data_IF_938172370199
#
_entry.id   IF_938172370199
#
_cell.length_a   1.000
_cell.length_b   1.000
_cell.length_c   1.000
_cell.angle_alpha   90.00
_cell.angle_beta   90.00
_cell.angle_gamma   90.00
#
_symmetry.space_group_name_H-M   'P 1'
#
loop_
_entity.id
_entity.type
_entity.pdbx_description
1 polymer ?
#
# COMPACT_ATOMS: atom_id res chain seq x y z
N UNK A 1 -56.81 -8.28 -0.16
CA UNK A 1 -56.10 -7.66 -0.81
C UNK A 1 -54.28 -7.57 0.03
N UNK A 2 -53.16 -8.54 -0.21
CA UNK A 2 -52.18 -8.41 0.07
C UNK A 2 -51.31 -7.25 0.16
N UNK A 3 -51.13 -6.57 0.93
CA UNK A 3 -49.97 -5.51 0.57
C UNK A 3 -48.56 -6.40 0.53
N UNK A 4 -48.10 -6.07 -0.62
CA UNK A 4 -46.56 -6.74 -0.55
C UNK A 4 -45.73 -5.28 -0.17
N UNK A 5 -44.78 -5.68 1.19
CA UNK A 5 -43.99 -5.10 1.46
C UNK A 5 -42.75 -4.77 0.16
N UNK A 6 -42.65 -3.63 0.14
CA UNK A 6 -41.37 -3.48 -0.14
C UNK A 6 -40.05 -4.01 -0.38
N UNK A 7 -39.00 -4.61 -0.65
CA UNK A 7 -37.81 -4.99 -0.38
C UNK A 7 -37.52 -4.18 -0.06
N UNK A 8 -36.38 -3.91 1.74
CA UNK A 8 -35.54 -2.98 1.86
C UNK A 8 -34.13 -3.34 1.39
N UNK A 9 -33.92 -2.25 0.19
CA UNK A 9 -32.80 -2.01 -0.28
C UNK A 9 -31.38 -2.24 0.58
N UNK A 10 -31.00 -3.16 1.28
CA UNK A 10 -29.92 -3.12 1.81
C UNK A 10 -29.05 -1.91 1.59
N UNK A 11 -28.70 -1.12 1.74
CA UNK A 11 -27.49 -0.12 1.81
C UNK A 11 -26.65 -0.88 1.72
N UNK A 12 -25.80 -0.69 0.66
CA UNK A 12 -24.74 -1.43 0.94
C UNK A 12 -23.46 -0.64 1.65
N UNK A 13 -23.54 -1.22 2.75
CA UNK A 13 -22.63 -0.70 3.63
C UNK A 13 -20.99 -0.55 3.63
N UNK A 14 -20.96 0.95 3.72
CA UNK A 14 -19.41 1.23 3.20
C UNK A 14 -18.43 0.53 3.96
N UNK A 15 -17.33 -0.03 3.50
CA UNK A 15 -15.98 -0.70 4.09
C UNK A 15 -15.49 0.39 4.71
N UNK A 16 -15.39 0.29 5.88
CA UNK A 16 -14.19 0.77 7.26
C UNK A 16 -12.79 0.72 6.96
N UNK A 17 -12.24 1.87 6.47
CA UNK A 17 -10.86 1.24 5.87
C UNK A 17 -9.86 2.47 6.73
N UNK A 18 -9.21 1.42 7.83
CA UNK A 18 -7.72 2.15 7.92
C UNK A 18 -7.14 1.59 7.72
N UNK A 19 -5.97 3.17 6.85
CA UNK A 19 -4.95 3.48 6.52
C UNK A 19 -3.68 3.71 7.45
N UNK A 20 -2.78 3.14 7.97
CA UNK A 20 -1.42 3.53 8.66
C UNK A 20 -0.10 3.84 7.76
N UNK A 21 0.43 5.06 8.08
CA UNK A 21 1.57 5.26 7.33
C UNK A 21 2.45 6.62 7.34
N UNK A 22 3.11 6.95 7.18
CA UNK A 22 3.62 8.22 6.73
C UNK A 22 2.84 9.20 5.52
N UNK A 23 2.66 10.78 5.43
CA UNK A 23 2.71 11.42 4.92
C UNK A 23 4.35 11.44 4.34
N UNK A 24 4.45 12.03 2.27
CA UNK A 24 5.53 12.31 1.81
C UNK A 24 5.40 13.69 1.19
N UNK A 25 7.04 14.02 0.86
CA UNK A 25 7.28 14.76 -0.18
C UNK A 25 7.82 14.26 -0.74
N UNK A 26 7.60 14.00 -2.50
CA UNK A 26 8.72 13.25 -3.26
C UNK A 26 9.38 15.02 -4.17
N UNK A 27 10.34 15.27 -4.08
CA UNK A 27 11.03 16.09 -4.86
C UNK A 27 11.85 15.84 -6.39
N UNK A 28 12.02 16.52 -6.79
CA UNK A 28 12.50 15.74 -8.34
C UNK A 28 13.26 16.32 -9.53
N UNK A 29 14.09 16.12 -10.19
CA UNK A 29 15.41 16.56 -10.36
C UNK A 29 15.14 17.89 -10.96
N UNK A 30 14.04 18.52 -11.56
CA UNK A 30 13.50 19.44 -12.25
C UNK A 30 13.10 20.43 -11.15
N UNK A 31 13.11 20.61 -9.96
CA UNK A 31 13.16 21.35 -8.72
C UNK A 31 11.67 21.43 -8.51
N UNK A 32 10.79 20.33 -9.06
CA UNK A 32 8.99 20.22 -8.48
C UNK A 32 9.32 19.49 -7.55
N UNK A 33 8.11 19.46 -6.80
CA UNK A 33 7.85 18.92 -5.47
C UNK A 33 6.14 18.16 -5.65
N UNK A 34 6.33 17.49 -5.18
CA UNK A 34 4.53 16.51 -5.02
C UNK A 34 4.42 16.15 -3.57
N UNK A 35 3.12 15.96 -3.53
CA UNK A 35 2.63 15.34 -2.12
C UNK A 35 2.48 13.59 -2.57
N UNK A 36 3.53 12.92 -1.45
CA UNK A 36 3.45 11.08 -1.99
C UNK A 36 3.08 10.54 -0.60
N UNK A 37 3.55 9.39 -0.56
CA UNK A 37 3.24 8.55 0.77
C UNK A 37 2.06 7.52 0.31
N UNK A 38 2.63 6.58 0.85
CA UNK A 38 1.55 5.28 0.58
C UNK A 38 0.05 5.77 0.88
N UNK A 39 -0.23 5.96 2.13
CA UNK A 39 -1.23 7.14 2.77
C UNK A 39 -2.07 7.56 1.98
N UNK A 40 -1.16 8.43 1.23
CA UNK A 40 -2.36 9.10 0.33
C UNK A 40 -2.42 8.85 -1.24
N UNK A 41 -1.84 7.57 -1.40
CA UNK A 41 -2.33 6.91 -2.77
C UNK A 41 -3.28 5.96 -2.46
N UNK A 42 -2.97 5.01 -1.57
CA UNK A 42 -4.20 4.18 -1.12
C UNK A 42 -5.65 4.91 -0.44
N UNK A 43 -5.49 6.22 0.15
CA UNK A 43 -6.62 6.87 0.41
C UNK A 43 -7.77 7.15 -0.97
N UNK A 44 -6.81 7.95 -2.54
CA UNK A 44 -7.29 8.19 -3.44
C UNK A 44 -7.77 6.41 -4.16
N UNK A 45 -7.35 5.92 -4.04
CA UNK A 45 -7.72 4.58 -4.28
C UNK A 45 -8.62 3.76 -3.84
N UNK A 46 -8.82 4.06 -2.70
CA UNK A 46 -10.29 3.79 -1.52
C UNK A 46 -11.57 4.46 -1.73
N UNK A 47 -11.45 5.38 -1.94
CA UNK A 47 -11.96 6.51 -2.34
C UNK A 47 -12.68 6.88 -3.53
N UNK A 48 -11.97 6.15 -4.66
CA UNK A 48 -12.25 5.34 -6.07
C UNK A 48 -13.56 4.25 -5.91
N UNK A 49 -12.90 3.45 -4.83
CA UNK A 49 -13.21 2.45 -4.67
C UNK A 49 -14.97 2.50 -3.45
N UNK A 50 -15.03 3.66 -3.55
CA UNK A 50 -16.20 4.20 -2.43
C UNK A 50 -16.31 3.32 -1.06
N UNK A 51 -15.15 3.54 -0.36
CA UNK A 51 -14.41 2.97 0.95
C UNK A 51 -15.24 4.31 2.22
N UNK A 52 -15.20 4.19 3.08
CA UNK A 52 -14.84 4.95 4.32
C UNK A 52 -13.70 5.11 4.57
N UNK A 53 -12.95 6.04 4.78
CA UNK A 53 -11.44 5.85 5.19
C UNK A 53 -11.13 6.39 6.13
N UNK A 54 -10.52 6.13 7.22
CA UNK A 54 -9.72 6.78 8.53
C UNK A 54 -7.85 6.65 8.03
N UNK A 55 -7.51 7.70 7.95
CA UNK A 55 -6.08 7.73 7.91
C UNK A 55 -5.30 7.92 9.03
N UNK A 56 -4.37 7.20 9.85
CA UNK A 56 -2.98 7.66 10.77
C UNK A 56 -1.84 8.32 9.74
N UNK A 57 -1.88 9.27 10.07
CA UNK A 57 -0.49 9.96 9.71
C UNK A 57 0.28 10.67 10.37
N UNK A 58 1.39 10.47 10.26
CA UNK A 58 3.07 11.83 10.26
C UNK A 58 2.88 12.75 9.25
N UNK A 59 2.89 13.70 9.79
CA UNK A 59 3.82 14.82 8.41
C UNK A 59 3.86 16.06 9.51
N UNK A 60 5.00 17.07 9.23
CA UNK A 60 5.92 18.55 9.66
C UNK A 60 4.23 19.50 9.56
N UNK A 61 4.54 20.89 9.45
CA UNK A 61 4.14 21.86 8.91
C UNK A 61 4.54 22.32 7.61
N UNK A 62 5.27 21.60 6.59
CA UNK A 62 5.72 22.96 5.34
C UNK A 62 4.05 22.46 4.54
N UNK A 63 4.28 23.75 3.51
CA UNK A 63 3.23 24.03 2.62
C UNK A 63 2.72 23.20 1.82
N UNK A 64 3.66 22.32 1.57
CA UNK A 64 3.39 21.60 0.27
C UNK A 64 2.81 19.84 1.09
N UNK A 65 3.16 19.26 2.50
CA UNK A 65 2.48 18.95 3.32
C UNK A 65 0.54 19.58 3.48
N UNK A 66 0.59 20.53 3.95
CA UNK A 66 -0.61 21.01 3.68
C UNK A 66 -1.52 21.06 3.19
N UNK A 67 -1.22 21.14 1.94
CA UNK A 67 -1.79 20.76 0.85
C UNK A 67 -1.98 18.90 0.33
N UNK A 68 -1.46 18.33 1.01
CA UNK A 68 -1.67 16.98 0.92
C UNK A 68 -2.53 16.75 2.13
N UNK A 69 -2.48 17.31 3.27
CA UNK A 69 -3.59 16.78 4.17
C UNK A 69 -4.82 17.59 4.11
N UNK A 70 -4.54 18.83 3.18
CA UNK A 70 -6.42 19.28 2.75
C UNK A 70 -6.75 18.26 1.50
N UNK A 71 -6.06 17.41 0.91
CA UNK A 71 -6.53 16.35 -0.52
C UNK A 71 -6.46 15.29 0.43
N UNK A 72 -6.16 14.90 1.57
CA UNK A 72 -6.78 13.46 2.32
C UNK A 72 -7.62 14.20 3.03
N UNK A 73 -7.70 15.19 3.81
CA UNK A 73 -8.84 15.53 4.46
C UNK A 73 -10.29 15.53 3.71
N UNK A 74 -10.00 15.61 2.51
CA UNK A 74 -11.51 15.63 1.50
C UNK A 74 -11.76 14.81 1.56
N UNK A 75 -10.96 13.19 1.26
CA UNK A 75 -10.77 11.73 0.98
C UNK A 75 -11.59 11.16 2.38
N UNK A 76 -11.10 10.96 3.39
CA UNK A 76 -10.67 10.83 4.55
C UNK A 76 -10.75 11.59 6.15
N UNK A 77 -11.15 10.63 7.18
CA UNK A 77 -11.17 10.93 8.39
C UNK A 77 -9.89 11.04 8.88
N UNK A 78 -8.90 12.37 9.09
CA UNK A 78 -7.45 12.26 9.48
C UNK A 78 -6.99 12.37 10.72
N UNK A 79 -6.44 11.18 11.19
CA UNK A 79 -5.64 11.62 12.60
C UNK A 79 -3.83 11.81 12.38
N UNK A 80 -3.79 12.93 12.43
CA UNK A 80 -1.94 13.59 12.35
C UNK A 80 -1.66 13.45 13.83
N UNK A 81 -0.44 12.93 13.41
CA UNK A 81 0.89 12.60 14.58
C UNK A 81 1.70 13.92 13.39
N UNK A 82 1.52 14.95 14.76
CA UNK A 82 2.69 16.30 14.08
C UNK A 82 3.67 15.92 14.54
N UNK A 83 5.20 16.02 13.78
CA UNK A 83 6.40 16.25 13.14
C UNK A 83 7.02 17.32 12.79
N UNK A 84 8.11 17.45 13.52
CA UNK A 84 8.92 18.79 13.10
C UNK A 84 9.30 18.64 11.89
N UNK A 85 9.52 17.81 10.74
CA UNK A 85 9.42 17.23 9.26
C UNK A 85 8.73 16.81 8.79
N UNK A 86 8.00 16.94 7.48
CA UNK A 86 7.57 15.05 6.91
C UNK A 86 8.46 14.68 6.18
N UNK A 87 8.41 13.83 5.66
CA UNK A 87 9.50 12.95 5.09
C UNK A 87 9.82 13.42 3.86
N UNK A 88 10.65 13.34 2.84
CA UNK A 88 11.02 13.94 1.83
C UNK A 88 11.65 12.97 1.06
N UNK A 89 10.89 12.01 0.20
CA UNK A 89 11.68 11.49 -1.14
C UNK A 89 12.19 12.33 -1.83
N UNK A 90 13.88 12.56 -2.05
CA UNK A 90 14.29 13.08 -3.44
C UNK A 90 14.76 12.43 -4.29
N UNK A 91 14.53 11.91 -5.66
CA UNK A 91 14.26 11.56 -6.38
C UNK A 91 15.84 12.00 -7.71
N UNK A 92 16.60 11.50 -8.10
CA UNK A 92 17.96 11.45 -8.34
C UNK A 92 18.06 10.29 -9.80
N UNK A 93 18.51 10.91 -10.74
CA UNK A 93 18.87 10.06 -12.09
C UNK A 93 20.35 10.18 -11.86
N UNK A 94 21.19 8.98 -11.83
CA UNK A 94 22.64 8.83 -11.92
C UNK A 94 22.94 7.77 -12.79
N UNK A 95 23.64 8.32 -13.82
CA UNK A 95 23.56 6.82 -14.63
C UNK A 95 22.69 6.02 -15.50
N UNK A 96 21.91 6.92 -15.78
CA UNK A 96 20.60 6.41 -16.15
C UNK A 96 19.37 5.44 -15.02
N UNK A 97 19.70 5.28 -13.88
CA UNK A 97 19.02 4.73 -12.50
C UNK A 97 18.68 5.72 -11.87
N UNK A 98 17.45 5.09 -11.65
CA UNK A 98 16.75 6.03 -10.50
C UNK A 98 17.45 5.96 -9.46
N UNK A 99 18.02 6.80 -8.41
CA UNK A 99 18.47 6.85 -6.73
C UNK A 99 17.16 7.57 -5.94
N UNK A 100 17.18 6.54 -4.82
CA UNK A 100 16.43 7.41 -4.36
C UNK A 100 16.63 7.63 -2.90
N UNK A 101 16.84 8.98 -2.12
CA UNK A 101 17.28 9.76 -0.85
C UNK A 101 16.11 9.71 -0.01
N UNK A 102 16.40 9.83 1.51
CA UNK A 102 15.41 9.64 2.23
C UNK A 102 15.80 11.10 3.37
N UNK A 103 15.17 12.10 3.12
CA UNK A 103 15.46 12.91 4.45
C UNK A 103 14.37 13.22 5.41
N UNK A 104 14.39 13.42 6.42
CA UNK A 104 13.52 13.29 7.90
C UNK A 104 14.13 11.98 7.91
N UNK A 105 13.40 12.05 9.32
CA UNK A 105 12.81 10.52 10.51
C UNK A 105 11.32 10.49 11.22
N UNK A 106 11.03 9.65 10.97
CA UNK A 106 9.77 9.69 11.34
C UNK A 106 9.47 8.29 12.07
N UNK A 107 9.20 8.53 13.28
CA UNK A 107 8.28 7.34 14.14
C UNK A 107 6.88 7.35 14.19
N UNK A 108 5.64 6.81 14.05
CA UNK A 108 4.46 6.83 14.59
C UNK A 108 4.41 6.02 16.00
N UNK A 109 3.75 6.51 16.29
CA UNK A 109 2.97 6.22 17.76
C UNK A 109 1.96 6.63 17.94
N UNK A 110 1.50 6.07 17.10
CA UNK A 110 -0.38 5.76 17.08
C UNK A 110 -0.76 5.54 18.62
N UNK A 111 -1.57 6.75 19.42
CA UNK A 111 -2.27 6.74 20.30
C UNK A 111 -3.27 5.72 20.38
N UNK A 112 -3.53 4.91 21.51
CA UNK A 112 -3.96 4.30 22.40
C UNK A 112 -5.72 4.53 22.09
N UNK A 113 -5.93 5.30 23.16
CA UNK A 113 -7.02 5.47 23.28
C UNK A 113 -7.94 6.17 22.14
N UNK A 114 -7.24 6.74 21.11
CA UNK A 114 -8.17 6.80 19.63
C UNK A 114 -7.93 5.43 18.72
N UNK A 115 -6.76 4.62 18.72
CA UNK A 115 -6.92 3.35 18.20
C UNK A 115 -8.31 2.58 18.82
N UNK A 116 -8.77 2.70 19.71
CA UNK A 116 -9.57 1.63 21.05
C UNK A 116 -10.83 2.50 20.58
N UNK A 117 -11.41 3.40 19.76
CA UNK A 117 -12.34 4.04 19.39
C UNK A 117 -12.80 3.83 18.30
N UNK A 118 -11.91 2.99 17.62
CA UNK A 118 -11.95 2.75 15.87
C UNK A 118 -12.73 1.65 16.15
N UNK A 119 -13.49 1.21 14.31
CA UNK A 119 -13.76 0.16 14.67
C UNK A 119 -13.06 -0.60 12.87
N UNK A 120 -12.22 -0.37 12.67
CA UNK A 120 -12.40 -0.48 11.39
C UNK A 120 -12.87 -2.29 10.76
N UNK A 121 -13.04 -2.38 9.45
CA UNK A 121 -13.38 -3.60 8.71
C UNK A 121 -11.80 -4.08 8.51
N UNK A 122 -11.29 -3.47 8.13
CA UNK A 122 -9.63 -3.88 7.31
C UNK A 122 -8.98 -2.35 7.79
N UNK A 123 -7.87 -3.04 8.10
CA UNK A 123 -6.08 -2.24 7.89
C UNK A 123 -5.62 -2.59 7.29
N UNK A 124 -5.14 -1.67 6.44
CA UNK A 124 -3.77 -1.02 5.76
C UNK A 124 -2.71 -0.69 6.19
N UNK A 125 -1.65 -1.39 6.51
CA UNK A 125 -0.59 -1.16 6.98
C UNK A 125 0.78 -0.59 5.58
N UNK A 126 0.64 0.52 5.63
CA UNK A 126 1.42 1.35 4.78
C UNK A 126 2.70 2.58 4.82
N UNK A 127 3.97 1.52 5.56
CA UNK A 127 5.08 2.71 5.59
C UNK A 127 5.25 2.73 4.48
N UNK A 128 6.55 4.01 4.22
CA UNK A 128 7.04 4.23 3.33
C UNK A 128 8.51 4.02 3.55
N UNK A 129 9.17 4.14 4.61
CA UNK A 129 10.60 4.10 5.48
C UNK A 129 11.02 3.20 6.79
N UNK A 130 10.03 2.56 7.16
CA UNK A 130 10.07 1.80 8.19
C UNK A 130 9.75 2.81 9.78
N UNK A 131 8.54 4.00 9.38
CA UNK A 131 8.24 4.72 10.40
C UNK A 131 6.99 3.49 11.25
N UNK A 132 6.57 2.33 10.87
CA UNK A 132 6.14 1.31 11.97
C UNK A 132 7.01 0.48 12.11
N UNK A 133 7.00 0.75 12.94
CA UNK A 133 8.43 -0.19 13.82
C UNK A 133 7.23 -1.48 14.38
N UNK A 134 8.24 -2.34 15.41
CA UNK A 134 7.55 -3.21 15.85
C UNK A 134 6.42 -2.97 17.47
N UNK A 135 6.53 -1.79 17.84
CA UNK A 135 5.93 -1.24 18.75
C UNK A 135 4.67 -0.65 18.45
N UNK A 136 4.40 0.17 17.37
CA UNK A 136 3.56 0.88 16.76
C UNK A 136 2.67 -0.32 16.24
N UNK A 137 2.78 -1.20 14.90
CA UNK A 137 2.48 -2.57 15.03
C UNK A 137 1.44 -3.09 16.47
N UNK A 138 2.71 -3.44 16.91
CA UNK A 138 1.85 -3.98 18.17
C UNK A 138 0.40 -3.09 18.88
N UNK A 139 1.03 -1.94 18.94
CA UNK A 139 -0.04 -1.11 19.16
C UNK A 139 -1.02 -1.48 19.21
N UNK A 140 -1.07 -1.23 17.67
CA UNK A 140 -2.57 -1.43 16.35
C UNK A 140 -3.16 -2.27 17.02
N UNK A 141 -2.43 -3.58 16.71
CA UNK A 141 -2.69 -4.79 17.56
C UNK A 141 -3.43 -5.19 18.33
N UNK A 142 -2.83 -4.96 19.36
CA UNK A 142 -3.92 -4.77 20.54
C UNK A 142 -4.99 -3.74 21.11
N UNK A 143 -4.60 -2.55 20.30
CA UNK A 143 -6.33 -1.56 20.46
C UNK A 143 -7.32 -1.94 19.31
N UNK A 144 -6.80 -2.07 18.12
CA UNK A 144 -7.79 -2.12 16.72
C UNK A 144 -8.39 -3.44 17.01
N UNK A 145 -9.71 -3.75 16.89
CA UNK A 145 -10.29 -5.42 16.46
C UNK A 145 -10.50 -4.78 15.30
N UNK A 146 -9.82 -5.92 14.21
CA UNK A 146 -10.57 -5.94 13.38
C UNK A 146 -10.58 -7.13 12.48
N UNK A 147 -11.23 -7.58 11.32
CA UNK A 147 -11.58 -8.51 10.69
C UNK A 147 -10.40 -9.34 9.49
N UNK A 148 -9.88 -8.02 9.14
CA UNK A 148 -8.55 -8.37 8.30
C UNK A 148 -7.57 -7.35 8.28
N UNK A 149 -6.20 -7.76 8.37
CA UNK A 149 -5.39 -6.97 8.20
C UNK A 149 -4.16 -7.57 6.94
N UNK A 150 -3.82 -5.85 6.00
CA UNK A 150 -2.61 -5.56 4.92
C UNK A 150 -1.60 -5.40 5.19
N UNK A 151 -0.47 -5.63 4.76
CA UNK A 151 0.80 -4.93 5.10
C UNK A 151 1.23 -4.50 3.52
N UNK A 152 1.29 -3.69 3.10
CA UNK A 152 2.33 -3.47 2.21
C UNK A 152 3.60 -3.26 2.21
N UNK A 153 4.72 -4.11 2.24
CA UNK A 153 6.37 -4.25 2.53
C UNK A 153 7.05 -3.49 2.37
N UNK A 154 6.45 -2.19 1.36
CA UNK A 154 7.96 -1.46 0.56
C UNK A 154 8.46 -0.57 1.81
N UNK A 155 7.23 -0.05 2.31
CA UNK A 155 8.67 0.42 4.23
C UNK A 155 9.39 -0.21 5.08
N UNK A 156 8.93 -1.49 5.07
CA UNK A 156 10.29 -2.30 5.59
C UNK A 156 11.16 -2.39 4.51
N UNK A 157 11.06 -2.65 3.19
CA UNK A 157 11.88 -3.53 2.67
C UNK A 157 13.23 -1.73 1.92
N UNK A 158 13.19 -0.93 2.46
CA UNK A 158 13.86 0.24 2.12
C UNK A 158 15.07 0.46 3.19
N UNK A 159 16.42 0.31 3.16
CA UNK A 159 17.19 0.87 4.22
C UNK A 159 18.07 1.97 3.59
N UNK A 160 17.96 2.94 5.12
CA UNK A 160 18.60 3.73 4.88
C UNK A 160 20.15 3.59 5.13
N UNK A 161 20.71 4.16 3.90
CA UNK A 161 22.62 4.28 4.47
C UNK A 161 23.00 5.71 5.17
N UNK A 162 23.95 5.97 5.54
CA UNK A 162 24.37 7.04 6.21
C UNK A 162 23.92 7.76 5.50
N UNK A 163 24.76 8.41 4.31
CA UNK A 163 24.55 9.28 3.36
C UNK A 163 22.97 9.66 2.71
N UNK A 164 21.93 9.06 3.35
CA UNK A 164 20.37 8.97 3.30
C UNK A 164 19.71 8.14 1.55
N UNK A 165 20.69 7.83 1.52
CA UNK A 165 20.19 6.65 0.18
C UNK A 165 19.40 5.84 0.64
N UNK A 166 18.21 5.51 -0.18
CA UNK A 166 17.52 4.05 0.20
C UNK A 166 17.73 3.00 -1.07
N UNK A 167 18.60 1.70 -0.07
CA UNK A 167 18.83 0.86 -0.49
C UNK A 167 17.57 -0.29 -0.42
N UNK A 168 17.49 -1.67 -1.57
CA UNK A 168 16.51 -2.54 -1.37
C UNK A 168 16.86 -2.80 0.05
N UNK A 169 16.27 -3.82 1.08
CA UNK A 169 15.88 -4.66 2.08
C UNK A 169 15.74 -6.24 1.97
N UNK A 170 16.55 -7.02 2.57
CA UNK A 170 16.32 -8.25 2.77
C UNK A 170 15.21 -8.25 3.64
N UNK A 171 13.95 -9.36 2.80
CA UNK A 171 13.02 -9.21 4.05
C UNK A 171 13.04 -10.16 5.71
N UNK A 172 13.90 -11.40 5.36
CA UNK A 172 14.36 -12.18 6.18
C UNK A 172 15.67 -11.43 6.89
N UNK A 173 15.29 -10.12 7.00
CA UNK A 173 17.14 -9.50 7.36
C UNK A 173 15.58 -8.66 8.33
N UNK A 174 14.51 -8.44 8.29
CA UNK A 174 14.30 -7.66 9.11
C UNK A 174 14.00 -8.11 10.80
N UNK A 175 13.94 -7.16 11.55
CA UNK A 175 13.40 -7.31 13.51
C UNK A 175 12.20 -8.33 12.90
N UNK A 176 13.10 -9.63 13.94
CA UNK A 176 12.17 -10.62 14.65
C UNK A 176 10.36 -10.21 15.03
N UNK A 177 10.84 -9.03 15.87
CA UNK A 177 9.88 -8.47 16.20
C UNK A 177 8.42 -7.77 14.70
N UNK A 178 9.13 -6.99 14.15
CA UNK A 178 8.23 -7.04 13.04
C UNK A 178 7.84 -8.01 12.15
N UNK A 179 8.63 -9.16 11.84
CA UNK A 179 8.32 -9.80 11.14
C UNK A 179 7.07 -10.96 12.22
N UNK A 180 6.83 -10.93 13.01
CA UNK A 180 6.31 -11.55 14.21
C UNK A 180 4.88 -11.06 14.30
N UNK A 181 5.02 -9.75 13.68
CA UNK A 181 3.48 -8.93 13.63
C UNK A 181 3.53 -8.99 11.93
N UNK A 182 3.83 -9.12 10.99
CA UNK A 182 3.56 -9.13 9.96
C UNK A 182 2.95 -10.33 9.72
N UNK A 183 3.39 -11.52 10.44
CA UNK A 183 3.08 -13.36 10.27
C UNK A 183 1.36 -13.02 10.63
N UNK A 184 0.48 -12.01 11.11
CA UNK A 184 -0.38 -11.68 11.94
C UNK A 184 -1.55 -11.12 10.86
N UNK A 185 -0.93 -11.00 9.74
CA UNK A 185 -1.34 -10.04 8.66
C UNK A 185 -2.36 -11.11 7.56
N UNK A 186 -3.96 -11.16 7.24
CA UNK A 186 -4.48 -11.69 6.27
C UNK A 186 -3.21 -12.12 4.83
N UNK A 187 -3.22 -10.98 4.41
CA UNK A 187 -2.20 -10.42 3.15
C UNK A 187 -0.71 -9.14 3.68
N UNK A 188 -0.06 -9.93 2.44
CA UNK A 188 0.92 -8.72 2.61
C UNK A 188 0.95 -8.48 0.52
N UNK A 189 1.28 -7.70 0.18
CA UNK A 189 1.58 -6.64 -0.83
C UNK A 189 2.92 -6.10 -1.05
N UNK A 190 3.89 -6.66 -2.08
CA UNK A 190 4.95 -6.36 -2.49
C UNK A 190 4.92 -6.27 -3.65
N UNK A 191 6.07 -4.87 -4.31
CA UNK A 191 6.54 -4.84 -5.84
C UNK A 191 7.72 -6.24 -6.15
N UNK A 192 8.09 -6.56 -6.76
CA UNK A 192 9.22 -7.15 -7.29
C UNK A 192 10.30 -6.39 -7.40
N UNK A 193 10.39 -5.11 -7.67
CA UNK A 193 11.53 -4.00 -7.67
C UNK A 193 12.12 -4.03 -5.97
N UNK A 194 11.23 -4.10 -5.28
CA UNK A 194 11.23 -3.80 -3.40
C UNK A 194 11.84 -4.91 -2.92
N UNK A 195 11.87 -5.83 -3.56
CA UNK A 195 12.47 -7.07 -3.26
C UNK A 195 14.23 -7.13 -4.24
N UNK A 196 14.25 -6.31 -4.76
CA UNK A 196 15.47 -5.97 -5.81
C UNK A 196 15.52 -6.65 -6.56
N UNK A 197 14.16 -7.10 -7.43
CA UNK A 197 14.31 -7.69 -8.97
C UNK A 197 14.70 -6.33 -9.78
N UNK A 198 14.56 -6.92 -11.26
CA UNK A 198 14.97 -6.02 -11.94
C UNK A 198 13.02 -6.12 -12.67
N UNK A 199 13.15 -5.51 -14.15
CA UNK A 199 11.91 -5.42 -14.63
C UNK A 199 11.44 -6.81 -15.59
N UNK A 200 11.64 -7.96 -14.62
CA UNK A 200 11.16 -9.37 -14.88
C UNK A 200 10.24 -9.70 -15.41
N UNK A 201 9.72 -10.64 -16.07
CA UNK A 201 8.22 -11.10 -15.86
C UNK A 201 7.86 -11.79 -14.99
N UNK A 202 6.55 -12.28 -14.76
CA UNK A 202 6.09 -12.63 -13.59
C UNK A 202 6.18 -13.84 -13.39
N UNK A 203 7.31 -14.46 -12.37
CA UNK A 203 7.59 -16.35 -11.98
C UNK A 203 7.07 -16.06 -10.41
N UNK A 204 7.25 -17.13 -10.09
CA UNK A 204 6.88 -17.65 -8.34
C UNK A 204 7.92 -17.69 -7.60
N UNK A 205 9.24 -17.24 -7.87
CA UNK A 205 10.59 -17.21 -7.27
C UNK A 205 10.38 -16.45 -6.41
N UNK A 206 9.76 -15.22 -6.26
CA UNK A 206 10.04 -13.90 -5.42
C UNK A 206 8.65 -13.97 -4.33
N UNK A 207 7.65 -15.12 -5.01
CA UNK A 207 6.47 -15.45 -3.94
C UNK A 207 6.66 -16.30 -2.96
N UNK A 208 8.09 -17.33 -3.37
CA UNK A 208 7.93 -18.78 -2.66
C UNK A 208 9.03 -17.95 -1.64
N UNK A 209 10.37 -16.90 -1.79
CA UNK A 209 11.01 -16.49 -1.36
C UNK A 209 10.05 -15.56 0.14
N UNK A 210 9.41 -14.78 -0.23
CA UNK A 210 8.49 -14.21 0.56
C UNK A 210 7.66 -15.06 1.89
N UNK A 211 6.80 -16.36 0.63
CA UNK A 211 6.55 -17.34 1.61
C UNK A 211 7.05 -17.67 2.79
N UNK A 212 8.55 -18.05 2.44
CA UNK A 212 9.81 -18.62 3.40
C UNK A 212 10.06 -17.72 4.56
N UNK A 213 10.27 -16.16 4.22
CA UNK A 213 10.74 -15.56 4.84
C UNK A 213 9.35 -14.82 6.29
N UNK A 214 8.12 -15.18 5.76
CA UNK A 214 7.09 -14.52 6.18
C UNK A 214 5.71 -15.33 5.88
N UNK A 215 6.14 -16.39 6.66
CA UNK A 215 5.04 -17.83 6.46
C UNK A 215 3.56 -17.22 7.34
N UNK A 216 2.17 -17.88 6.73
CA UNK A 216 0.98 -16.96 7.41
C UNK A 216 0.14 -16.63 6.54
N UNK A 217 1.09 -15.14 5.92
CA UNK A 217 -0.29 -14.43 5.29
C UNK A 217 -0.38 -15.23 3.79
N UNK A 218 -1.36 -14.14 3.10
CA UNK A 218 -1.42 -14.54 1.95
C UNK A 218 -0.29 -13.48 0.72
N UNK A 219 0.57 -14.00 -0.05
CA UNK A 219 1.07 -13.12 -0.85
C UNK A 219 1.10 -12.81 -1.59
N UNK A 220 1.27 -11.47 -2.59
CA UNK A 220 0.77 -11.10 -3.63
C UNK A 220 2.04 -10.23 -3.91
N UNK A 221 2.79 -10.81 -5.28
CA UNK A 221 4.12 -9.83 -5.68
C UNK A 221 3.32 -9.20 -6.49
N UNK A 222 3.79 -7.94 -7.06
CA UNK A 222 2.99 -7.04 -8.24
C UNK A 222 4.72 -6.88 -8.91
N UNK A 223 4.17 -6.92 -10.08
CA UNK A 223 5.53 -6.48 -11.31
C UNK A 223 5.20 -6.00 -12.34
N UNK A 224 4.59 -4.67 -11.89
CA UNK A 224 3.91 -3.56 -12.72
C UNK A 224 3.26 -3.43 -13.66
N UNK A 225 3.28 -4.01 -14.87
CA UNK A 225 2.71 -3.92 -15.75
C UNK A 225 2.69 -4.82 -16.27
N UNK A 226 3.39 -5.93 -15.80
CA UNK A 226 3.85 -7.11 -16.39
C UNK A 226 2.81 -8.48 -15.75
N UNK A 227 2.09 -7.67 -14.81
CA UNK A 227 0.84 -8.71 -14.11
C UNK A 227 1.74 -8.55 -12.38
N UNK A 228 1.15 -10.09 -11.86
CA UNK A 228 1.10 -10.57 -10.18
C UNK A 228 1.65 -11.83 -10.44
N UNK A 229 2.06 -11.90 -9.16
CA UNK A 229 2.45 -13.68 -8.60
C UNK A 229 1.11 -13.32 -7.25
N UNK A 230 0.61 -14.67 -7.19
CA UNK A 230 0.10 -14.88 -5.61
C UNK A 230 0.24 -16.02 -5.13
N UNK A 231 0.36 -16.19 -3.74
CA UNK A 231 0.64 -17.11 -3.29
C UNK A 231 -0.52 -17.17 -2.27
N UNK A 232 -0.79 -18.30 -2.06
CA UNK A 232 -1.69 -18.34 -0.31
C UNK A 232 -1.69 -19.49 0.06
N UNK A 233 -1.49 -19.35 1.25
CA UNK A 233 -0.84 -19.91 2.31
C UNK A 233 -1.22 -22.09 2.35
N UNK A 234 -2.65 -22.24 2.01
CA UNK A 234 -2.84 -23.46 1.44
C UNK A 234 -2.69 -24.05 0.16
N UNK A 235 -2.03 -23.18 -0.73
CA UNK A 235 -1.18 -23.93 -2.06
C UNK A 235 0.15 -23.77 -2.02
N UNK A 236 0.46 -25.36 -2.88
CA UNK A 236 1.99 -25.70 -2.69
C UNK A 236 2.53 -24.61 -3.59
N UNK A 237 2.23 -24.01 -5.06
CA UNK A 237 2.64 -23.55 -5.69
C UNK A 237 2.07 -21.94 -5.65
N UNK A 238 2.56 -20.64 -5.80
CA UNK A 238 1.88 -19.90 -6.50
C UNK A 238 1.42 -20.07 -7.64
N UNK A 239 0.41 -18.83 -7.87
CA UNK A 239 0.11 -18.77 -9.35
C UNK A 239 0.26 -17.68 -9.44
N UNK A 240 1.01 -17.20 -11.27
CA UNK A 240 1.19 -16.28 -12.07
C UNK A 240 0.27 -16.00 -12.79
N UNK A 241 0.06 -14.91 -12.48
CA UNK A 241 -0.70 -14.18 -13.46
C UNK A 241 -0.29 -12.61 -14.76
N UNK A 242 -0.13 -13.12 -15.79
CA UNK A 242 0.38 -12.49 -16.47
C UNK A 242 -1.03 -11.62 -17.58
N UNK A 243 -0.17 -9.86 -17.58
CA UNK A 243 -1.03 -8.90 -18.54
C UNK A 243 -0.81 -9.69 -19.90
N UNK A 244 -1.37 -9.19 -20.76
CA UNK A 244 -1.48 -9.46 -22.20
C UNK A 244 -1.43 -7.46 -22.66
N UNK A 245 -1.80 -7.07 -21.79
CA UNK A 245 -1.45 -5.64 -22.36
C UNK A 245 -1.19 -4.83 -21.36
N UNK A 246 -0.67 -3.75 -21.62
CA UNK A 246 -0.27 -2.61 -20.62
C UNK A 246 -0.70 -1.19 -20.65
N UNK A 247 -1.16 -0.29 -20.07
CA UNK A 247 -0.63 0.98 -20.20
C UNK A 247 0.17 1.51 -20.23
N UNK A 248 0.74 2.20 -21.00
CA UNK A 248 1.86 3.26 -21.53
C UNK A 248 1.73 4.97 -21.63
N UNK A 249 2.67 5.61 -21.31
CA UNK A 249 2.43 7.17 -21.72
C UNK A 249 1.24 7.85 -20.13
N UNK A 250 1.60 7.05 -19.26
CA UNK A 250 1.01 7.35 -17.62
C UNK A 250 2.14 7.21 -16.71
N UNK A 251 2.44 8.17 -15.55
CA UNK A 251 2.71 7.95 -14.62
C UNK A 251 2.00 6.71 -13.66
N UNK A 252 2.42 6.02 -13.12
CA UNK A 252 2.57 4.98 -12.23
C UNK A 252 2.56 4.70 -11.22
N UNK A 253 3.25 6.04 -10.62
CA UNK A 253 3.41 6.10 -9.19
C UNK A 253 1.86 6.46 -7.94
N UNK A 254 1.99 5.27 -7.12
CA UNK A 254 1.07 5.02 -6.14
C UNK A 254 0.17 3.65 -6.69
N UNK A 255 0.38 3.27 -7.56
CA UNK A 255 -0.47 2.25 -8.51
C UNK A 255 -0.40 0.42 -7.78
N UNK A 256 0.64 0.71 -7.04
CA UNK A 256 1.37 -0.73 -5.56
C UNK A 256 0.19 -0.31 -4.15
N UNK A 257 -0.09 1.20 -4.05
CA UNK A 257 -0.60 1.51 -2.98
C UNK A 257 -2.15 1.62 -3.29
N UNK A 258 -2.59 1.72 -4.20
CA UNK A 258 -4.21 1.27 -5.06
C UNK A 258 -4.08 0.16 -4.98
N UNK A 259 -3.43 -1.24 -5.76
CA UNK A 259 -3.33 -2.12 -5.75
C UNK A 259 -3.60 -2.86 -4.19
N UNK A 260 -2.66 -2.58 -3.32
CA UNK A 260 -2.97 -2.98 -1.79
C UNK A 260 -4.41 -2.13 -1.24
N UNK A 261 -4.96 -1.44 -1.11
CA UNK A 261 -5.92 -0.82 -0.49
C UNK A 261 -7.22 -1.44 -1.46
N UNK A 262 -7.22 -1.75 -2.88
CA UNK A 262 -8.21 -2.26 -3.16
C UNK A 262 -8.77 -4.14 -2.81
N UNK A 263 -7.19 -4.87 -2.86
CA UNK A 263 -6.80 -6.09 -2.41
C UNK A 263 -7.86 -5.70 -0.47
N UNK A 264 -7.20 -4.77 0.46
CA UNK A 264 -7.56 -4.86 1.76
C UNK A 264 -9.30 -4.82 1.81
N UNK A 265 -9.78 -3.73 0.79
CA UNK A 265 -10.96 -3.65 0.70
C UNK A 265 -12.02 -4.87 -0.16
N UNK A 266 -11.50 -5.79 -0.95
CA UNK A 266 -12.30 -7.15 -1.12
C UNK A 266 -12.14 -8.16 -0.56
N UNK A 267 -11.30 -8.34 0.82
CA UNK A 267 -10.96 -8.95 1.38
C UNK A 267 -11.76 -8.74 2.48
N UNK A 268 -11.57 -7.48 3.10
CA UNK A 268 -13.04 -7.06 4.51
C UNK A 268 -14.26 -7.36 3.63
N UNK A 269 -14.83 -7.44 2.69
CA UNK A 269 -16.07 -7.52 1.86
C UNK A 269 -16.07 -9.57 1.90
N UNK A 270 -15.48 -10.34 1.98
CA UNK A 270 -15.25 -11.71 2.15
C UNK A 270 -14.63 -12.05 0.74
N UNK A 271 -14.23 -11.52 -0.11
CA UNK A 271 -13.34 -11.97 -1.34
C UNK A 271 -12.03 -12.82 -0.78
N UNK A 272 -11.89 -13.96 -1.51
CA UNK A 272 -10.69 -14.80 -1.55
C UNK A 272 -9.53 -14.30 -1.79
N UNK A 273 -8.81 -14.42 -1.74
CA UNK A 273 -7.25 -13.38 -2.09
C UNK A 273 -7.19 -13.61 -3.82
N UNK A 274 -7.70 -14.63 -4.40
CA UNK A 274 -7.56 -14.57 -5.60
C UNK A 274 -8.48 -13.46 -6.35
N UNK A 275 -9.92 -13.19 -5.59
CA UNK A 275 -10.68 -12.80 -6.25
C UNK A 275 -10.13 -10.69 -5.92
N UNK A 276 -9.89 -10.75 -4.42
CA UNK A 276 -9.38 -9.14 -4.58
C UNK A 276 -8.14 -9.30 -4.91
N UNK A 277 -7.30 -9.76 -5.66
CA UNK A 277 -5.92 -9.54 -6.46
C UNK A 277 -6.52 -9.07 -7.57
N UNK A 278 -7.59 -9.89 -8.50
CA UNK A 278 -7.90 -9.52 -9.54
C UNK A 278 -8.44 -8.09 -10.04
N UNK A 279 -9.97 -8.27 -8.86
CA UNK A 279 -10.18 -6.91 -8.54
C UNK A 279 -9.31 -6.17 -8.64
N UNK A 280 -8.49 -5.68 -7.70
CA UNK A 280 -7.38 -4.36 -7.36
C UNK A 280 -6.59 -4.45 -8.56
N UNK A 281 -5.92 -5.70 -9.49
CA UNK A 281 -5.86 -5.08 -10.94
C UNK A 281 -6.53 -4.51 -12.01
N UNK A 282 -7.79 -4.80 -11.80
CA UNK A 282 -8.66 -4.80 -12.75
C UNK A 282 -9.24 -2.77 -12.31
N UNK A 283 -8.96 -2.80 -11.17
CA UNK A 283 -8.52 -1.35 -10.86
C UNK A 283 -7.89 -0.02 -11.02
N UNK A 284 -6.55 -0.80 -10.55
CA UNK A 284 -5.52 -0.33 -11.05
C UNK A 284 -5.23 -0.09 -12.56
N UNK A 285 -5.85 -0.61 -13.34
CA UNK A 285 -5.89 -0.58 -15.17
C UNK A 285 -6.77 0.32 -15.28
N UNK A 286 -8.15 0.33 -14.51
CA UNK A 286 -9.07 1.34 -15.34
C UNK A 286 -8.81 2.79 -14.44
N UNK A 287 -7.56 2.66 -13.44
CA UNK A 287 -7.28 4.22 -13.08
C UNK A 287 -6.43 4.69 -14.30
N UNK A 288 -5.38 3.60 -14.79
CA UNK A 288 -4.38 4.11 -15.82
C UNK A 288 -4.93 4.67 -16.94
N UNK A 289 -5.88 3.65 -17.70
CA UNK A 289 -6.67 4.13 -18.89
C UNK A 289 -7.02 5.16 -18.93
N UNK A 290 -7.55 5.89 -17.58
CA UNK A 290 -8.31 7.08 -17.48
C UNK A 290 -7.34 8.36 -17.14
N UNK A 291 -6.13 8.31 -17.09
CA UNK A 291 -5.26 9.27 -17.21
C UNK A 291 -4.90 10.00 -18.35
N UNK A 292 -4.61 11.16 -18.62
CA UNK A 292 -4.42 12.18 -19.90
C UNK A 292 -3.23 11.12 -21.07
N UNK A 293 -2.93 10.77 -22.08
CA UNK A 293 -2.04 10.41 -22.40
C UNK A 293 -2.03 8.95 -22.61
N UNK A 294 -3.08 8.23 -21.52
CA UNK A 294 -2.95 6.87 -21.84
C UNK A 294 -3.27 5.91 -23.38
N UNK A 295 -2.00 4.66 -23.52
CA UNK A 295 -2.35 4.09 -24.62
C UNK A 295 -1.98 3.02 -24.21
N UNK A 296 -2.90 1.90 -24.97
CA UNK A 296 -3.07 0.65 -24.67
C UNK A 296 -1.93 0.40 -25.54
N UNK A 297 -0.70 -0.85 -24.89
CA UNK A 297 -0.21 -1.54 -25.96
C UNK A 297 -0.12 -3.17 -25.66
N UNK A 298 -0.11 -4.08 -26.51
CA UNK A 298 0.56 -5.21 -26.26
C UNK A 298 1.73 -5.49 -25.58
N UNK A 299 1.43 -6.68 -25.04
CA UNK A 299 2.93 -7.01 -24.00
C UNK A 299 3.21 -8.21 -24.83
N UNK A 300 4.80 -8.20 -25.30
CA UNK A 300 5.75 -9.65 -26.23
C UNK A 300 5.04 -10.79 -24.98
N UNK A 301 4.59 -11.79 -25.69
CA UNK A 301 4.33 -13.13 -25.31
C UNK A 301 5.05 -13.84 -24.94
#
# INVERSE_FOLDING_TARGET
>A
MLGSKPASGRSRERIELLVVGALTIDRFPDGSAAPGGSVLHATRAAARARASVTVITAAGGEPETQEALRELRSMATVVLEETAHTLVFEHDERGGRRELSLLGNVRLRPDVRQLQRMRPRVILLAPVAGELDAVALRTIDEAVETRVRVAALQGWLRRREADGRLMPNVLADLPQAVLAELRNCDAVVVSHEDLGGDDAAPDATAALEVRRSLPGPGVLVTYGRAGYVRGVPEARQPTVVRRRETIDGVPTVGAGDGFAAVVAIQLAKGSSLSAAARSADAAVERWLARQPGAVRKPLPS
#
